data_IF_697716256281
#
_entry.id   IF_697716256281
#
_cell.length_a   1.000
_cell.length_b   1.000
_cell.length_c   1.000
_cell.angle_alpha   90.00
_cell.angle_beta   90.00
_cell.angle_gamma   90.00
#
_symmetry.space_group_name_H-M   'P 1'
#
loop_
_entity.id
_entity.type
_entity.pdbx_description
1 polymer ?
#
# COMPACT_ATOMS: atom_id res chain seq x y z
N UNK A 1 34.44 -48.37 -11.21
CA UNK A 1 34.19 -46.80 -10.93
C UNK A 1 33.25 -46.48 -10.35
N UNK A 2 33.13 -45.90 -9.16
CA UNK A 2 32.14 -45.29 -8.52
C UNK A 2 32.05 -43.57 -8.70
N UNK A 3 31.27 -43.27 -9.32
CA UNK A 3 30.67 -41.84 -9.44
C UNK A 3 30.46 -41.13 -8.04
N UNK A 4 30.99 -40.08 -7.69
CA UNK A 4 30.42 -39.62 -6.12
C UNK A 4 30.14 -38.25 -7.03
N UNK A 5 28.68 -37.85 -6.73
CA UNK A 5 27.99 -36.42 -6.42
C UNK A 5 28.35 -35.87 -5.60
N UNK A 6 28.88 -34.76 -5.24
CA UNK A 6 29.03 -34.22 -3.92
C UNK A 6 27.63 -33.54 -3.06
N UNK A 7 27.60 -33.29 -2.34
CA UNK A 7 26.20 -33.54 -1.35
C UNK A 7 25.92 -31.90 -1.78
N UNK A 8 24.75 -31.29 -1.78
CA UNK A 8 23.66 -29.98 -1.75
C UNK A 8 24.21 -29.54 -0.37
N UNK A 9 25.02 -28.37 -0.19
CA UNK A 9 24.98 -27.78 0.75
C UNK A 9 23.75 -26.77 0.96
N UNK A 10 23.13 -27.39 1.70
CA UNK A 10 22.06 -26.77 2.38
C UNK A 10 21.98 -25.53 3.20
N UNK A 11 22.21 -24.48 2.86
CA UNK A 11 22.03 -22.89 3.32
C UNK A 11 21.26 -23.20 4.14
N UNK A 12 21.65 -22.78 5.72
CA UNK A 12 20.99 -22.56 6.85
C UNK A 12 20.62 -20.35 6.70
N UNK A 13 19.67 -20.26 6.09
CA UNK A 13 19.72 -18.69 5.96
C UNK A 13 19.02 -18.65 7.36
N UNK A 14 19.51 -18.16 8.57
CA UNK A 14 19.87 -17.75 9.52
C UNK A 14 18.64 -16.50 9.42
N UNK A 15 18.15 -16.28 10.53
CA UNK A 15 16.48 -14.96 10.40
C UNK A 15 17.41 -14.28 10.61
N UNK A 16 17.95 -13.30 10.31
CA UNK A 16 18.51 -12.10 10.88
C UNK A 16 16.91 -11.26 10.69
N UNK A 17 16.48 -9.84 11.34
CA UNK A 17 15.76 -9.29 11.27
C UNK A 17 15.88 -8.38 10.28
N UNK A 18 14.94 -8.47 9.26
CA UNK A 18 15.30 -7.18 8.23
C UNK A 18 15.25 -6.19 8.64
N UNK A 19 16.53 -5.80 9.46
CA UNK A 19 16.45 -3.80 9.43
C UNK A 19 16.39 -3.59 7.95
N UNK A 20 14.96 -2.42 8.09
CA UNK A 20 14.60 -1.96 6.41
C UNK A 20 16.00 -0.85 6.86
N UNK A 21 16.71 -0.44 6.04
CA UNK A 21 17.83 0.18 5.38
C UNK A 21 17.13 1.32 4.53
N UNK A 22 16.72 1.79 5.57
CA UNK A 22 15.85 3.33 4.61
C UNK A 22 17.58 3.93 4.07
N UNK A 23 17.24 4.47 2.94
CA UNK A 23 18.52 5.43 2.59
C UNK A 23 18.72 6.91 3.64
N UNK A 24 19.87 6.55 4.48
CA UNK A 24 19.84 7.67 5.20
C UNK A 24 19.62 9.09 3.99
N UNK A 25 19.05 10.17 4.41
CA UNK A 25 18.95 11.08 3.53
C UNK A 25 20.41 11.91 4.21
N UNK A 26 21.48 12.21 3.96
CA UNK A 26 22.91 13.28 3.93
C UNK A 26 22.01 13.92 4.79
N UNK A 27 22.51 14.51 5.86
CA UNK A 27 22.40 16.26 5.77
C UNK A 27 22.72 17.10 5.04
N UNK A 28 21.61 18.65 5.07
CA UNK A 28 21.96 19.00 4.01
C UNK A 28 23.16 19.98 4.49
N UNK A 29 24.10 19.81 3.38
CA UNK A 29 25.68 20.77 3.67
C UNK A 29 25.23 22.27 4.29
N UNK A 30 26.04 22.09 5.66
CA UNK A 30 25.57 24.11 6.16
C UNK A 30 26.63 24.39 4.79
N UNK A 31 26.13 25.73 4.62
CA UNK A 31 26.47 27.04 3.65
C UNK A 31 25.81 26.84 2.76
N UNK A 32 25.79 26.70 1.89
CA UNK A 32 25.26 26.42 0.71
C UNK A 32 23.61 27.89 0.57
N UNK A 33 23.59 28.78 -0.19
CA UNK A 33 22.57 29.23 -0.23
C UNK A 33 21.26 28.56 -0.72
N UNK A 34 20.04 29.20 -0.37
CA UNK A 34 18.88 28.33 -0.60
C UNK A 34 18.25 28.93 -1.95
N UNK A 35 18.34 27.40 -2.82
CA UNK A 35 17.83 27.77 -4.18
C UNK A 35 17.29 28.79 -4.35
N UNK A 36 17.19 30.30 -5.20
CA UNK A 36 16.66 31.34 -5.74
C UNK A 36 15.43 30.83 -6.87
N UNK A 37 14.48 31.02 -5.82
CA UNK A 37 12.95 31.47 -6.65
C UNK A 37 12.56 30.71 -7.69
N UNK A 38 11.85 29.52 -7.46
CA UNK A 38 10.15 28.86 -7.96
C UNK A 38 10.16 28.58 -6.29
N UNK A 39 8.79 29.34 -6.12
CA UNK A 39 8.28 28.57 -4.88
C UNK A 39 7.66 27.25 -5.52
N UNK A 40 8.86 26.14 -5.33
CA UNK A 40 7.64 24.95 -5.53
C UNK A 40 7.03 24.35 -3.81
N UNK A 41 5.77 24.90 -4.03
CA UNK A 41 5.46 24.67 -2.95
C UNK A 41 5.24 22.94 -2.33
N UNK A 42 6.67 22.15 -1.78
CA UNK A 42 6.23 21.18 -1.66
C UNK A 42 4.93 20.54 -1.01
N UNK A 43 4.22 19.71 -1.79
CA UNK A 43 3.48 18.59 -1.39
C UNK A 43 3.62 17.67 -0.78
N UNK A 44 3.74 18.11 0.85
CA UNK A 44 3.68 17.22 2.02
C UNK A 44 2.04 16.38 2.12
N UNK A 45 2.03 15.17 2.07
CA UNK A 45 1.00 14.12 2.68
C UNK A 45 1.12 13.58 4.12
N UNK A 46 0.07 13.41 4.67
CA UNK A 46 0.36 12.61 5.80
C UNK A 46 -0.78 11.10 5.80
N UNK A 47 0.02 10.07 5.66
CA UNK A 47 -0.98 9.38 5.36
C UNK A 47 -1.49 7.96 6.31
N UNK A 48 -2.10 7.07 6.63
CA UNK A 48 -2.20 5.96 7.41
C UNK A 48 -1.55 4.38 6.81
N UNK A 49 -0.98 4.26 7.68
CA UNK A 49 -0.70 2.65 6.75
C UNK A 49 -1.63 1.63 6.50
N UNK A 50 -1.98 1.19 5.44
CA UNK A 50 -2.85 0.88 4.50
C UNK A 50 -2.66 -0.35 3.76
N UNK A 51 -3.88 -1.80 3.51
CA UNK A 51 -3.19 -2.92 3.60
C UNK A 51 -4.17 -2.59 2.00
N UNK A 52 -3.01 -2.94 0.85
CA UNK A 52 -3.46 -2.75 -0.18
C UNK A 52 -4.29 -1.24 -0.94
N UNK A 53 -3.59 -0.41 -0.33
CA UNK A 53 -4.64 1.17 0.04
C UNK A 53 -5.41 1.60 -2.07
N UNK A 54 -6.50 1.94 -1.75
CA UNK A 54 -7.19 2.41 -2.66
C UNK A 54 -5.95 3.22 -3.82
N UNK A 55 -6.70 3.35 -4.92
CA UNK A 55 -5.99 4.36 -5.90
C UNK A 55 -6.01 5.65 -5.60
N UNK A 56 -6.92 6.61 -5.03
CA UNK A 56 -6.75 7.81 -4.13
C UNK A 56 -5.62 7.97 -3.75
N UNK A 57 -5.16 6.77 -2.87
CA UNK A 57 -4.25 6.89 -2.03
C UNK A 57 -2.63 7.48 -2.72
N UNK A 58 -2.68 6.17 -3.53
CA UNK A 58 -1.41 6.00 -4.49
C UNK A 58 -1.56 7.30 -5.70
N UNK A 59 -3.27 8.06 -6.19
CA UNK A 59 -2.64 9.21 -6.77
C UNK A 59 -2.29 10.33 -6.03
N UNK A 60 -2.43 10.75 -5.00
CA UNK A 60 -1.52 11.58 -3.91
C UNK A 60 -0.28 11.40 -3.84
N UNK A 61 -0.09 9.87 -3.24
CA UNK A 61 1.28 9.51 -3.32
C UNK A 61 2.51 10.40 -4.84
N UNK A 62 1.56 10.03 -5.73
CA UNK A 62 2.23 10.14 -6.99
C UNK A 62 2.79 11.78 -7.22
N UNK A 63 1.73 12.24 -6.60
CA UNK A 63 1.98 13.79 -6.71
C UNK A 63 2.91 14.68 -5.36
N UNK A 64 3.01 13.50 -4.14
CA UNK A 64 3.37 14.26 -3.35
C UNK A 64 4.99 14.23 -3.44
N UNK A 65 5.43 15.47 -3.03
CA UNK A 65 6.87 15.54 -2.74
C UNK A 65 7.51 14.69 -1.60
N UNK A 66 6.95 14.61 -0.57
CA UNK A 66 7.01 14.18 0.68
C UNK A 66 5.79 13.77 1.45
N UNK A 67 5.70 12.22 1.63
CA UNK A 67 4.76 11.84 2.51
C UNK A 67 5.23 11.41 3.95
N UNK A 68 4.53 11.16 4.77
CA UNK A 68 4.97 10.81 6.23
C UNK A 68 3.45 10.03 6.29
N UNK A 69 4.28 8.88 6.23
CA UNK A 69 3.16 7.58 6.92
C UNK A 69 3.07 7.47 8.50
N UNK A 70 2.07 7.78 9.20
CA UNK A 70 1.90 8.35 10.87
C UNK A 70 1.40 6.30 11.60
N UNK A 71 2.18 5.54 11.99
CA UNK A 71 2.43 4.42 12.46
C UNK A 71 2.05 4.98 14.29
N UNK A 72 2.18 6.37 14.71
CA UNK A 72 1.03 6.38 16.17
C UNK A 72 0.08 6.56 15.93
N UNK A 73 -0.89 6.61 14.90
CA UNK A 73 -2.35 7.42 15.13
C UNK A 73 -2.67 5.90 15.55
N UNK A 74 -3.99 5.87 16.15
CA UNK A 74 -4.54 4.34 16.49
C UNK A 74 -5.09 3.84 15.43
N UNK A 75 -5.42 2.51 15.76
CA UNK A 75 -5.93 1.50 14.78
C UNK A 75 -7.61 1.68 14.85
N UNK A 76 -7.82 2.25 13.60
CA UNK A 76 -9.30 2.47 13.69
C UNK A 76 -9.60 0.81 12.50
N UNK A 77 -10.63 0.19 13.39
CA UNK A 77 -11.32 -1.14 12.61
C UNK A 77 -12.09 -0.43 11.24
N UNK A 78 -12.47 -1.34 10.06
CA UNK A 78 -13.11 -0.93 8.94
C UNK A 78 -13.05 0.60 8.38
N UNK A 79 -11.53 0.27 8.14
CA UNK A 79 -10.83 1.31 7.33
C UNK A 79 -9.85 0.63 6.45
N UNK A 80 -9.19 1.10 5.68
CA UNK A 80 -7.98 1.13 4.62
C UNK A 80 -6.90 0.32 5.55
N UNK A 81 -6.85 0.53 6.25
CA UNK A 81 -5.48 -0.13 7.79
C UNK A 81 -5.43 -1.22 7.52
N UNK A 82 -6.66 -2.16 7.69
CA UNK A 82 -6.62 -3.39 7.63
C UNK A 82 -7.82 -4.69 6.24
N UNK A 83 -8.08 -3.08 5.14
CA UNK A 83 -9.14 -3.65 4.44
C UNK A 83 -8.97 -3.23 3.48
N UNK A 84 -9.08 -3.87 2.18
CA UNK A 84 -9.17 -3.28 0.68
C UNK A 84 -10.52 -3.80 0.31
N UNK A 85 -10.66 -3.07 -1.03
CA UNK A 85 -11.75 -3.21 -1.87
C UNK A 85 -11.48 -4.14 -3.22
N UNK A 86 -11.52 -5.57 -4.14
CA UNK A 86 -11.12 -5.74 -5.06
C UNK A 86 -12.62 -6.04 -5.85
N UNK A 87 -12.43 -6.31 -7.12
CA UNK A 87 -13.38 -6.00 -7.99
C UNK A 87 -14.01 -7.75 -8.19
N UNK A 88 -15.03 -8.22 -7.70
CA UNK A 88 -15.83 -9.67 -8.66
C UNK A 88 -16.68 -9.38 -9.82
N UNK A 89 -17.38 -10.65 -9.96
CA UNK A 89 -18.61 -10.39 -10.75
C UNK A 89 -19.80 -9.86 -10.34
N UNK A 90 -19.64 -10.44 -8.70
CA UNK A 90 -21.02 -9.43 -8.35
C UNK A 90 -20.76 -7.74 -7.64
N UNK A 91 -19.59 -7.80 -7.68
CA UNK A 91 -19.77 -6.22 -7.63
C UNK A 91 -18.24 -5.82 -6.35
N UNK A 92 -17.97 -4.81 -5.24
CA UNK A 92 -16.66 -4.93 -4.79
C UNK A 92 -17.12 -5.70 -3.56
N UNK A 93 -16.16 -6.37 -3.66
CA UNK A 93 -15.80 -6.83 -2.52
C UNK A 93 -14.47 -6.57 -1.31
N UNK A 94 -14.72 -6.68 0.11
CA UNK A 94 -13.72 -6.54 0.98
C UNK A 94 -13.41 -7.41 1.43
N UNK A 95 -11.62 -7.30 1.22
CA UNK A 95 -10.92 -8.22 1.92
C UNK A 95 -10.20 -7.56 2.89
N UNK A 96 -10.64 -8.13 4.89
CA UNK A 96 -10.47 -7.80 5.40
C UNK A 96 -9.09 -8.82 6.57
N UNK A 97 -7.99 -8.08 6.76
CA UNK A 97 -7.09 -8.90 7.53
C UNK A 97 -7.85 -9.12 8.85
N UNK A 98 -7.61 -10.26 9.19
CA UNK A 98 -7.76 -10.68 11.24
C UNK A 98 -6.45 -10.00 11.85
N UNK A 99 -6.99 -8.98 12.82
CA UNK A 99 -5.93 -8.59 14.02
C UNK A 99 -6.69 -8.82 15.54
N UNK A 100 -5.32 -9.46 16.26
CA UNK A 100 -5.56 -9.80 17.13
C UNK A 100 -5.94 -8.43 18.27
N UNK A 101 -7.13 -8.62 19.13
CA UNK A 101 -8.15 -7.49 20.11
C UNK A 101 -7.34 -7.30 21.16
N UNK A 102 -6.10 -7.20 21.27
CA UNK A 102 -5.66 -6.73 22.85
C UNK A 102 -6.22 -5.39 22.83
N UNK A 103 -6.91 -5.90 24.39
CA UNK A 103 -7.93 -4.64 25.21
C UNK A 103 -9.03 -3.92 24.62
N UNK A 104 -8.95 -2.63 25.18
CA UNK A 104 -9.59 -1.38 25.08
C UNK A 104 -9.03 -0.53 24.18
N UNK A 105 -9.11 -0.41 23.14
CA UNK A 105 -9.54 0.48 22.56
C UNK A 105 -8.38 1.64 21.75
N UNK A 106 -7.34 1.59 22.26
CA UNK A 106 -6.12 3.21 21.67
C UNK A 106 -4.76 2.31 21.11
N UNK A 107 -4.69 1.42 20.57
CA UNK A 107 -3.72 0.37 19.78
C UNK A 107 -2.79 1.60 19.13
N UNK A 108 -1.58 1.87 19.09
CA UNK A 108 -1.23 2.72 17.87
C UNK A 108 -0.92 1.39 16.53
N UNK A 109 -0.84 2.25 15.76
CA UNK A 109 -1.51 1.04 14.60
C UNK A 109 0.29 0.29 13.94
N UNK A 110 1.32 0.66 14.24
CA UNK A 110 2.85 0.33 14.74
C UNK A 110 2.57 -0.60 15.44
N UNK A 111 1.74 -1.01 16.51
CA UNK A 111 1.70 -2.38 17.42
C UNK A 111 0.70 -3.40 17.55
N UNK A 112 -0.29 -2.95 16.22
CA UNK A 112 -1.28 -3.59 15.70
C UNK A 112 -0.78 -4.99 15.21
N UNK A 113 -1.20 -6.41 15.68
CA UNK A 113 -0.71 -7.64 15.52
C UNK A 113 -1.76 -8.26 14.39
N UNK A 114 -1.32 -9.31 13.48
CA UNK A 114 -2.09 -9.69 12.89
C UNK A 114 -2.61 -11.21 13.53
N UNK A 115 -3.78 -11.94 13.31
CA UNK A 115 -4.20 -12.39 13.60
C UNK A 115 -4.34 -13.83 12.90
N UNK A 116 -3.49 -14.93 13.69
CA UNK A 116 -3.30 -16.24 12.47
C UNK A 116 -4.43 -17.15 12.25
N UNK A 117 -5.74 -16.45 12.89
CA UNK A 117 -7.10 -17.17 12.92
C UNK A 117 -7.68 -17.22 11.36
N UNK A 118 -8.29 -18.37 11.01
CA UNK A 118 -8.61 -18.72 9.71
C UNK A 118 -8.13 -18.51 8.52
N UNK A 119 -7.07 -18.64 8.25
CA UNK A 119 -6.36 -18.98 6.73
C UNK A 119 -6.46 -18.19 6.48
N UNK A 120 -6.47 -16.96 6.59
CA UNK A 120 -6.58 -15.35 5.70
C UNK A 120 -5.88 -15.56 5.00
N UNK A 121 -4.71 -15.68 4.98
CA UNK A 121 -3.46 -15.61 3.73
C UNK A 121 -3.78 -16.42 2.32
N UNK A 122 -4.15 -17.72 2.63
CA UNK A 122 -4.54 -18.67 1.65
C UNK A 122 -6.06 -17.67 0.87
N UNK A 123 -7.01 -17.48 2.14
CA UNK A 123 -8.26 -17.02 1.08
C UNK A 123 -8.09 -15.92 0.69
N UNK A 124 -7.43 -14.79 1.17
CA UNK A 124 -6.64 -13.68 0.21
C UNK A 124 -6.18 -13.89 -0.97
N UNK A 125 -5.08 -14.98 -0.98
CA UNK A 125 -4.07 -14.72 -2.10
C UNK A 125 -5.68 -15.56 -2.98
N UNK A 126 -6.21 -16.45 -2.75
CA UNK A 126 -7.39 -16.67 -3.92
C UNK A 126 -8.20 -16.13 -4.12
N UNK A 127 -8.84 -14.94 -3.58
CA UNK A 127 -9.84 -14.38 -4.00
C UNK A 127 -9.10 -13.21 -4.95
N UNK A 128 -7.60 -12.64 -4.80
CA UNK A 128 -7.01 -12.21 -5.60
C UNK A 128 -6.77 -12.85 -6.68
N UNK A 129 -6.44 -14.18 -6.71
CA UNK A 129 -6.14 -14.89 -7.87
C UNK A 129 -7.26 -15.12 -8.50
N UNK A 130 -8.57 -15.50 -7.95
CA UNK A 130 -9.75 -15.90 -8.54
C UNK A 130 -10.44 -14.65 -9.43
N UNK A 131 -10.23 -13.39 -8.53
CA UNK A 131 -10.74 -12.33 -9.31
C UNK A 131 -9.97 -11.48 -10.65
N UNK A 132 -8.47 -11.89 -10.64
CA UNK A 132 -8.05 -11.00 -11.66
C UNK A 132 -7.17 -12.52 -12.91
N UNK A 133 -7.30 -13.66 -12.47
CA UNK A 133 -6.45 -14.27 -13.06
C UNK A 133 -6.83 -14.37 -14.53
N UNK A 134 -7.77 -13.93 -15.10
CA UNK A 134 -8.23 -13.01 -16.61
C UNK A 134 -8.31 -11.81 -16.58
N UNK A 135 -7.54 -11.21 -16.10
CA UNK A 135 -6.94 -9.57 -16.08
C UNK A 135 -5.44 -9.61 -16.94
N UNK A 136 -4.86 -8.47 -17.86
CA UNK A 136 -4.25 -8.60 -19.26
C UNK A 136 -3.00 -8.54 -18.05
N UNK A 137 -2.59 -8.48 -16.89
CA UNK A 137 -1.56 -7.85 -15.94
C UNK A 137 -1.35 -9.01 -14.85
N UNK A 138 -2.02 -9.66 -14.65
CA UNK A 138 -2.21 -10.59 -13.30
C UNK A 138 -0.96 -11.63 -12.70
N UNK A 139 -0.63 -11.98 -14.21
CA UNK A 139 0.16 -13.37 -14.67
C UNK A 139 1.60 -12.55 -14.57
N UNK A 140 1.79 -11.40 -14.72
CA UNK A 140 3.08 -10.76 -14.93
C UNK A 140 3.31 -10.10 -13.44
N UNK A 141 2.79 -9.88 -12.43
CA UNK A 141 2.35 -9.48 -11.19
C UNK A 141 2.44 -10.37 -10.23
N UNK A 142 1.76 -11.81 -10.39
CA UNK A 142 1.35 -12.53 -9.36
C UNK A 142 2.00 -13.09 -8.41
N UNK A 143 3.64 -12.87 -9.19
CA UNK A 143 4.38 -13.91 -8.59
C UNK A 143 5.21 -12.78 -7.58
N UNK A 144 5.49 -11.30 -7.65
CA UNK A 144 5.54 -10.40 -6.73
C UNK A 144 5.07 -10.88 -5.34
N UNK A 145 3.52 -10.37 -5.76
CA UNK A 145 2.80 -10.73 -4.24
C UNK A 145 2.32 -11.86 -3.87
N UNK A 146 2.51 -13.08 -4.67
CA UNK A 146 2.01 -13.76 -3.42
C UNK A 146 3.00 -14.93 -2.42
N UNK A 147 4.55 -14.41 -2.75
CA UNK A 147 5.39 -14.96 -1.44
C UNK A 147 5.06 -13.88 -0.39
N UNK A 148 4.13 -12.79 -0.34
CA UNK A 148 4.06 -12.12 1.00
C UNK A 148 2.55 -12.49 1.92
N UNK A 149 2.19 -13.00 0.92
CA UNK A 149 0.99 -14.84 1.95
C UNK A 149 1.26 -15.74 2.11
N UNK A 150 2.41 -16.43 1.79
CA UNK A 150 3.19 -17.60 1.96
C UNK A 150 3.68 -17.15 3.73
N UNK A 151 4.36 -15.83 3.63
CA UNK A 151 5.16 -15.94 4.16
C UNK A 151 4.18 -14.82 5.78
N UNK A 152 4.69 -15.46 6.97
CA UNK A 152 4.14 -14.56 8.53
C UNK A 152 4.25 -13.41 8.64
N UNK A 153 3.58 -12.79 8.61
CA UNK A 153 4.30 -11.08 9.93
C UNK A 153 3.08 -11.03 10.96
N UNK A 154 4.06 -10.27 12.00
CA UNK A 154 3.77 -10.44 13.34
C UNK A 154 2.76 -9.13 13.24
N UNK A 155 2.87 -8.28 12.44
CA UNK A 155 2.44 -6.48 12.88
C UNK A 155 1.64 -6.26 11.27
N UNK A 156 0.40 -5.83 11.30
CA UNK A 156 -0.15 -5.53 10.45
C UNK A 156 0.51 -4.04 9.49
N UNK A 157 1.47 -3.51 10.31
CA UNK A 157 2.26 -2.17 9.59
C UNK A 157 3.32 -2.91 8.81
N UNK A 158 3.68 -3.96 9.02
CA UNK A 158 4.97 -4.44 8.64
C UNK A 158 4.31 -5.21 6.68
N UNK A 159 3.20 -6.05 7.18
CA UNK A 159 2.47 -6.69 6.11
C UNK A 159 2.54 -5.92 4.81
N UNK A 160 1.61 -4.42 5.64
CA UNK A 160 1.46 -3.67 4.67
C UNK A 160 2.10 -2.92 4.01
N UNK A 161 3.77 -2.94 4.51
CA UNK A 161 4.69 -1.76 4.35
C UNK A 161 5.14 -2.83 3.22
N UNK A 162 5.25 -4.16 3.48
CA UNK A 162 5.95 -5.00 2.44
C UNK A 162 4.73 -5.02 1.12
N UNK A 163 3.92 -5.22 1.14
CA UNK A 163 2.65 -4.69 -0.12
C UNK A 163 2.80 -3.66 -0.71
N UNK A 164 3.21 -2.52 0.00
CA UNK A 164 3.30 -1.28 -0.96
C UNK A 164 4.91 -1.23 -0.93
N UNK A 165 5.24 -1.75 -0.99
CA UNK A 165 6.80 -1.51 -1.88
C UNK A 165 6.51 -2.24 -2.53
N UNK A 166 6.10 -3.54 -2.91
CA UNK A 166 5.59 -4.24 -4.57
C UNK A 166 5.11 -3.18 -5.02
N UNK A 167 3.83 -2.44 -4.43
CA UNK A 167 3.38 -1.80 -5.41
C UNK A 167 3.90 -0.67 -5.98
N UNK A 168 5.02 0.09 -5.41
CA UNK A 168 5.62 0.90 -6.17
C UNK A 168 6.20 0.75 -6.66
N UNK A 169 7.21 -0.22 -6.49
CA UNK A 169 8.41 -1.34 -7.44
C UNK A 169 7.44 -1.27 -9.15
N UNK A 170 6.00 -1.64 -8.78
CA UNK A 170 5.65 -2.46 -9.95
C UNK A 170 4.96 -0.91 -10.71
N UNK A 171 4.98 0.18 -10.14
CA UNK A 171 4.53 1.70 -10.61
C UNK A 171 4.98 2.29 -10.82
N UNK A 172 6.55 1.98 -10.95
CA UNK A 172 8.06 2.75 -10.96
C UNK A 172 8.03 3.72 -10.24
N UNK A 173 7.53 4.09 -8.83
CA UNK A 173 7.46 5.36 -7.87
C UNK A 173 8.45 5.30 -7.09
N UNK A 174 9.08 6.28 -6.43
CA UNK A 174 10.22 6.26 -5.65
C UNK A 174 9.56 7.64 -5.22
N UNK A 175 8.74 7.75 -4.01
CA UNK A 175 8.04 8.63 -3.44
C UNK A 175 9.18 9.36 -2.48
N UNK A 176 9.49 9.86 -1.57
CA UNK A 176 10.01 10.54 -0.30
C UNK A 176 9.57 10.36 0.68
N UNK A 177 9.26 8.94 1.27
CA UNK A 177 8.45 8.51 2.34
C UNK A 177 8.99 8.12 4.10
N UNK A 178 8.49 8.93 4.86
CA UNK A 178 8.88 9.15 6.74
C UNK A 178 8.29 8.12 6.58
N UNK A 179 8.44 7.36 8.00
CA UNK A 179 7.58 6.89 9.13
C UNK A 179 7.71 7.61 10.10
N UNK A 180 6.75 8.03 10.81
CA UNK A 180 6.25 8.26 12.65
C UNK A 180 6.25 7.39 12.91
N UNK A 181 6.75 6.74 14.17
CA UNK A 181 6.24 6.14 15.24
C UNK A 181 5.74 6.56 15.82
N UNK A 182 5.65 8.11 16.81
CA UNK A 182 4.82 9.15 17.81
C UNK A 182 3.74 9.40 16.92
N UNK A 183 2.45 9.52 17.39
CA UNK A 183 1.21 10.23 16.48
C UNK A 183 1.56 11.71 16.48
N UNK A 184 1.25 11.88 15.08
CA UNK A 184 1.45 13.13 14.24
C UNK A 184 0.42 13.77 14.58
N UNK A 185 0.42 14.66 15.90
CA UNK A 185 -0.79 15.36 16.53
C UNK A 185 -1.03 16.97 15.58
N UNK A 186 0.13 17.12 15.38
CA UNK A 186 0.57 18.57 14.46
C UNK A 186 0.63 18.46 13.25
N UNK A 187 -0.52 18.88 12.22
CA UNK A 187 0.05 18.56 10.61
C UNK A 187 0.64 20.26 10.56
N UNK A 188 1.86 19.45 9.74
CA UNK A 188 3.00 21.24 8.92
C UNK A 188 2.02 21.94 8.42
N UNK A 189 2.78 23.10 8.54
CA UNK A 189 1.92 24.04 7.54
C UNK A 189 2.03 23.74 6.16
N UNK A 190 1.36 23.21 5.25
CA UNK A 190 0.93 23.28 3.79
C UNK A 190 1.05 21.73 3.68
N UNK A 191 1.05 21.43 4.26
CA UNK A 191 0.72 19.66 4.44
C UNK A 191 -0.94 19.13 4.40
N UNK A 192 -1.03 18.29 3.74
CA UNK A 192 -2.32 17.79 3.91
C UNK A 192 -2.57 16.56 4.34
N UNK A 193 -3.25 16.25 5.73
CA UNK A 193 -3.71 15.51 6.35
C UNK A 193 -4.70 14.04 5.84
N UNK A 194 -4.23 13.20 5.20
CA UNK A 194 -5.43 12.83 4.42
C UNK A 194 -5.75 11.01 5.14
N UNK A 195 -5.00 10.72 6.38
CA UNK A 195 -5.51 9.86 7.20
C UNK A 195 -7.06 9.43 7.65
N UNK A 196 -7.81 10.59 7.55
CA UNK A 196 -9.20 10.53 7.78
C UNK A 196 -9.97 10.41 6.47
N UNK A 197 -9.45 10.66 5.36
CA UNK A 197 -9.83 11.74 4.14
C UNK A 197 -10.16 10.63 3.14
N UNK A 198 -9.06 9.77 2.92
CA UNK A 198 -8.84 8.19 2.36
C UNK A 198 -9.64 7.41 3.46
N UNK A 199 -10.52 7.14 3.18
CA UNK A 199 -10.98 6.18 4.11
C UNK A 199 -12.64 5.77 3.63
N UNK A 200 -12.81 4.19 3.58
CA UNK A 200 -13.80 3.87 3.21
C UNK A 200 -15.40 4.26 3.59
N UNK A 201 -15.49 5.28 4.57
CA UNK A 201 -16.37 5.38 5.65
C UNK A 201 -16.78 7.25 4.93
N UNK A 202 -15.62 7.60 4.23
CA UNK A 202 -15.83 9.19 3.32
C UNK A 202 -16.21 8.91 2.15
N UNK A 203 -16.73 9.56 1.19
CA UNK A 203 -17.53 9.30 0.20
C UNK A 203 -16.05 10.33 -0.63
N UNK A 204 -15.65 9.28 -1.85
CA UNK A 204 -14.03 9.84 -2.52
C UNK A 204 -14.64 11.33 -2.86
N UNK A 205 -15.85 12.27 -3.36
CA UNK A 205 -16.16 13.05 -3.71
C UNK A 205 -15.84 14.22 -2.81
N UNK A 206 -15.58 13.85 -1.83
CA UNK A 206 -15.24 14.89 -0.52
C UNK A 206 -13.87 15.66 -0.60
N UNK A 207 -12.99 14.18 -1.27
CA UNK A 207 -11.61 14.52 -1.44
C UNK A 207 -11.70 15.74 -3.20
N UNK A 208 -11.61 16.41 -3.04
CA UNK A 208 -11.31 18.05 -3.90
C UNK A 208 -9.98 17.85 -4.74
N UNK A 209 -9.36 17.34 -4.12
CA UNK A 209 -7.70 16.98 -5.21
C UNK A 209 -7.74 15.37 -5.81
N UNK A 210 -8.97 14.72 -5.50
CA UNK A 210 -9.21 13.38 -6.46
C UNK A 210 -10.02 13.62 -7.23
N UNK A 211 -10.02 13.65 -8.71
CA UNK A 211 -11.43 12.87 -9.50
C UNK A 211 -10.94 11.15 -9.72
N UNK A 212 -12.10 10.07 -9.76
CA UNK A 212 -12.17 8.86 -10.14
C UNK A 212 -12.03 8.75 -11.80
N UNK A 213 -11.18 8.41 -12.24
CA UNK A 213 -10.62 8.27 -14.05
C UNK A 213 -11.06 6.86 -14.27
N UNK A 214 -11.98 6.56 -15.36
CA UNK A 214 -12.28 4.89 -15.74
C UNK A 214 -11.20 4.88 -16.57
N UNK A 215 -11.09 3.39 -16.20
CA UNK A 215 -10.36 2.49 -16.72
C UNK A 215 -10.54 1.28 -17.17
N UNK A 216 -10.20 0.63 -18.01
CA UNK A 216 -10.70 -1.04 -18.01
C UNK A 216 -10.26 -1.94 -16.90
N UNK A 217 -11.96 -2.48 -16.78
CA UNK A 217 -11.87 -3.54 -15.51
C UNK A 217 -12.39 -4.59 -15.67
N UNK A 218 -11.86 -5.92 -15.63
CA UNK A 218 -12.10 -6.94 -16.46
C UNK A 218 -13.71 -7.64 -16.34
N UNK A 219 -14.60 -6.92 -14.99
CA UNK A 219 -16.05 -7.20 -15.00
C UNK A 219 -16.68 -5.91 -15.13
N UNK A 220 -15.77 -4.98 -15.70
CA UNK A 220 -17.18 -3.89 -16.19
C UNK A 220 -18.25 -4.49 -16.79
N UNK A 221 -17.98 -4.90 -17.68
CA UNK A 221 -19.57 -5.09 -18.50
C UNK A 221 -21.12 -5.73 -17.43
N UNK A 222 -19.98 -6.61 -16.38
CA UNK A 222 -21.02 -7.22 -16.00
C UNK A 222 -21.78 -6.22 -14.31
N UNK A 223 -20.55 -5.35 -13.61
CA UNK A 223 -20.73 -4.82 -12.59
C UNK A 223 -21.48 -3.33 -12.65
N UNK A 224 -20.63 -2.64 -14.36
CA UNK A 224 -20.36 -1.31 -14.36
C UNK A 224 -18.61 -1.28 -13.86
N UNK A 225 -18.77 0.41 -13.96
CA UNK A 225 -17.46 0.94 -13.81
C UNK A 225 -17.55 0.75 -11.86
N UNK A 226 -16.46 0.42 -11.38
CA UNK A 226 -16.32 0.37 -9.94
C UNK A 226 -15.23 1.56 -9.35
N UNK A 227 -15.71 2.60 -8.62
CA UNK A 227 -14.36 3.64 -8.45
C UNK A 227 -13.89 3.50 -7.41
N UNK A 228 -12.75 3.81 -6.96
CA UNK A 228 -11.81 3.61 -6.21
C UNK A 228 -11.25 2.33 -5.21
N UNK A 229 -11.35 1.24 -6.31
CA UNK A 229 -10.75 0.31 -5.67
C UNK A 229 -8.95 0.04 -5.33
N UNK A 230 -9.39 -0.80 -4.62
CA UNK A 230 -7.78 -1.71 -4.68
C UNK A 230 -6.95 -1.04 -5.30
N UNK A 231 -5.78 -0.27 -5.52
CA UNK A 231 -4.70 -0.60 -6.22
C UNK A 231 -4.20 -1.25 -7.59
N UNK A 232 -4.12 -2.76 -6.92
CA UNK A 232 -3.87 -4.05 -7.39
C UNK A 232 -4.86 -4.11 -8.56
N UNK A 233 -6.45 -3.66 -8.78
CA UNK A 233 -7.29 -3.47 -9.63
C UNK A 233 -6.60 -2.57 -10.83
N UNK A 234 -6.15 -1.62 -10.54
CA UNK A 234 -5.74 -0.88 -11.32
C UNK A 234 -4.78 -1.59 -11.96
N UNK A 235 -3.25 -1.83 -11.29
CA UNK A 235 -2.35 -2.79 -11.57
C UNK A 235 -2.61 -3.94 -12.36
N UNK A 236 -3.55 -5.03 -12.13
CA UNK A 236 -3.84 -5.86 -12.82
C UNK A 236 -4.34 -5.85 -14.11
N UNK A 237 -5.45 -4.86 -14.51
CA UNK A 237 -6.01 -4.21 -15.49
C UNK A 237 -5.21 -3.59 -16.50
N UNK A 238 -4.35 -2.35 -16.11
CA UNK A 238 -4.04 -1.77 -16.43
C UNK A 238 -2.27 -1.58 -16.76
N UNK A 239 -1.64 -2.50 -15.63
CA UNK A 239 -0.41 -3.04 -15.87
C UNK A 239 0.73 -1.64 -16.00
N UNK A 240 1.58 -0.74 -16.62
CA UNK A 240 2.51 0.30 -17.12
C UNK A 240 1.52 1.60 -16.77
N UNK A 241 0.44 1.28 -17.66
CA UNK A 241 -0.68 2.08 -17.97
C UNK A 241 -1.36 3.39 -16.51
N UNK A 242 -1.20 2.32 -15.59
CA UNK A 242 -1.34 2.82 -14.13
C UNK A 242 -1.10 4.03 -13.71
N UNK A 243 0.56 4.10 -14.39
CA UNK A 243 0.85 5.45 -13.95
C UNK A 243 -0.31 6.79 -14.44
N UNK A 244 -0.49 6.83 -16.01
CA UNK A 244 -1.15 7.65 -16.44
C UNK A 244 -2.74 7.57 -15.51
N UNK A 245 -3.42 6.59 -15.10
CA UNK A 245 -4.61 7.00 -14.76
C UNK A 245 -4.36 7.69 -12.99
N UNK A 246 -3.11 7.11 -12.33
CA UNK A 246 -3.17 8.03 -11.31
C UNK A 246 -2.94 9.31 -11.47
N UNK A 247 -2.08 9.47 -12.82
CA UNK A 247 -2.15 11.09 -12.70
C UNK A 247 -3.18 12.01 -12.97
N UNK A 248 -3.81 11.46 -13.75
CA UNK A 248 -5.39 12.21 -14.48
C UNK A 248 -6.28 11.82 -12.90
N UNK A 249 -5.80 11.41 -12.16
CA UNK A 249 -6.96 11.39 -11.10
C UNK A 249 -6.25 12.37 -9.97
N UNK A 250 -5.66 13.43 -10.42
CA UNK A 250 -5.27 14.57 -9.53
C UNK A 250 -5.90 16.02 -10.33
N UNK A 251 -6.28 16.83 -9.96
CA UNK A 251 -6.55 18.08 -10.36
C UNK A 251 -6.00 19.11 -9.76
#
# INVERSE_FOLDING_TARGET
>A
TRDASPPLVLAFFATKPVSFLMPILKPYPPGLPPPHSIKHYTVVIILSSAYLAPIQYYAHLYAADHALVDLGEHYVKQTYRNRCYIATPSGAQPLTLPVVRDGVGHTPMGEVRLSDHGDWRHLHWNALASAYEGSPYFEYYADDFRPLYEHPFEYLADFNAALHNVVLSLLSLTPSIEVSRDYVAEVPAGAADLRNLVSPKVPVEHDAQFRVQPYYQVFKERTGFLPNLSIVDLLFNMGPESRMVLKQSLI
#
